data_IF_414196819742
#
_entry.id   IF_414196819742
#
_cell.length_a   1.000
_cell.length_b   1.000
_cell.length_c   1.000
_cell.angle_alpha   90.00
_cell.angle_beta   90.00
_cell.angle_gamma   90.00
#
_symmetry.space_group_name_H-M   'P 1'
#
loop_
_entity.id
_entity.type
_entity.pdbx_description
1 polymer ?
#
# COMPACT_ATOMS: atom_id res chain seq x y z
N UNK A 1 -7.52 7.19 12.90
CA UNK A 1 -6.34 6.14 12.75
C UNK A 1 -7.42 5.24 13.55
N UNK A 2 -8.51 5.27 13.98
CA UNK A 2 -9.17 4.33 14.89
C UNK A 2 -9.27 2.91 14.20
N UNK A 3 -9.82 2.63 13.15
CA UNK A 3 -10.00 1.89 12.49
C UNK A 3 -8.77 0.43 12.73
N UNK A 4 -7.24 1.25 12.37
CA UNK A 4 -6.02 1.18 12.19
C UNK A 4 -5.89 0.10 13.73
N UNK A 5 -6.29 0.94 14.91
CA UNK A 5 -5.99 0.34 16.28
C UNK A 5 -7.16 -0.80 16.97
N UNK A 6 -8.56 -0.66 16.39
CA UNK A 6 -9.51 -1.79 15.93
C UNK A 6 -9.01 -3.16 15.36
N UNK A 7 -8.60 -2.80 14.09
CA UNK A 7 -7.64 -4.50 13.97
C UNK A 7 -6.57 -4.70 14.83
N UNK A 8 -5.81 -3.64 15.18
CA UNK A 8 -4.49 -4.79 16.06
C UNK A 8 -5.35 -5.23 17.56
N UNK A 9 -5.88 -4.57 18.09
CA UNK A 9 -6.81 -4.85 19.09
C UNK A 9 -7.72 -6.43 18.50
N UNK A 10 -8.27 -6.41 17.52
CA UNK A 10 -9.00 -7.73 17.02
C UNK A 10 -8.01 -8.99 16.93
N UNK A 11 -6.87 -8.35 16.38
CA UNK A 11 -5.78 -10.02 15.94
C UNK A 11 -5.33 -10.38 17.38
N UNK A 12 -4.83 -9.24 18.68
CA UNK A 12 -4.46 -9.53 19.65
C UNK A 12 -5.49 -10.17 20.36
N UNK A 13 -6.78 -9.79 20.55
CA UNK A 13 -7.70 -10.57 21.20
C UNK A 13 -8.15 -11.57 20.61
N UNK A 14 -8.77 -11.82 19.47
CA UNK A 14 -8.98 -13.11 18.72
C UNK A 14 -8.28 -14.21 17.73
N UNK A 15 -7.20 -13.65 17.16
CA UNK A 15 -6.51 -14.25 16.67
C UNK A 15 -6.12 -15.71 16.90
N UNK A 16 -5.76 -16.26 16.20
CA UNK A 16 -5.16 -17.70 16.59
C UNK A 16 -3.47 -18.05 16.41
N UNK A 17 -2.92 -18.79 16.57
CA UNK A 17 -1.30 -18.88 16.86
C UNK A 17 -1.48 -20.11 15.79
N UNK A 18 -0.52 -19.57 14.46
CA UNK A 18 0.03 -20.40 13.45
C UNK A 18 1.39 -20.23 13.30
N UNK A 19 2.14 -21.22 12.44
CA UNK A 19 3.34 -21.40 12.43
C UNK A 19 3.54 -20.36 10.96
N UNK A 20 4.43 -20.12 10.61
CA UNK A 20 4.86 -18.96 9.30
C UNK A 20 5.92 -19.39 8.52
N UNK A 21 6.48 -19.36 7.55
CA UNK A 21 7.60 -19.69 6.85
C UNK A 21 9.04 -19.79 7.76
N UNK A 22 9.16 -18.17 8.49
CA UNK A 22 9.95 -17.71 8.98
C UNK A 22 10.24 -18.68 10.38
N UNK A 23 9.22 -19.08 10.88
CA UNK A 23 9.64 -19.88 11.96
C UNK A 23 9.09 -18.87 13.27
N UNK A 24 9.32 -17.56 13.18
CA UNK A 24 8.54 -16.56 14.31
C UNK A 24 7.65 -17.09 15.20
N UNK A 25 6.26 -17.41 14.00
CA UNK A 25 4.93 -17.65 14.70
C UNK A 25 4.37 -16.50 14.26
N UNK A 26 3.27 -16.50 14.26
CA UNK A 26 2.63 -15.34 13.99
C UNK A 26 0.76 -15.70 15.11
N UNK A 27 0.03 -13.90 15.45
CA UNK A 27 -1.33 -14.84 15.68
C UNK A 27 -2.21 -13.87 14.82
N UNK A 28 -3.30 -14.74 13.79
CA UNK A 28 -3.85 -14.11 12.84
C UNK A 28 -5.45 -14.42 12.70
N UNK A 29 -6.01 -13.46 11.84
CA UNK A 29 -7.27 -13.48 11.87
C UNK A 29 -7.35 -13.62 10.42
N UNK A 30 -8.35 -14.37 9.91
CA UNK A 30 -8.81 -14.35 8.15
C UNK A 30 -10.03 -13.67 8.04
N UNK A 31 -9.69 -12.43 7.30
CA UNK A 31 -10.96 -11.51 6.76
C UNK A 31 -11.63 -10.71 7.95
N UNK A 32 -10.57 -9.58 7.06
CA UNK A 32 -11.07 -8.15 7.71
C UNK A 32 -11.23 -7.13 6.93
N UNK A 33 -11.78 -5.82 7.36
CA UNK A 33 -12.16 -4.32 6.55
C UNK A 33 -12.00 -3.38 7.29
N UNK A 34 -11.05 -2.27 7.11
CA UNK A 34 -10.99 -1.29 7.34
C UNK A 34 -11.43 0.20 5.91
N UNK A 35 -12.18 0.94 6.42
CA UNK A 35 -12.38 2.29 5.50
C UNK A 35 -11.95 3.70 6.25
N UNK A 36 -11.35 4.15 5.34
CA UNK A 36 -10.56 5.48 5.77
C UNK A 36 -11.04 6.55 4.69
N UNK A 37 -11.86 7.38 4.98
CA UNK A 37 -12.55 8.52 4.75
C UNK A 37 -11.33 9.84 3.78
N UNK A 38 -11.26 10.06 2.53
CA UNK A 38 -9.65 10.60 2.64
C UNK A 38 -10.56 12.31 3.02
N UNK A 39 -11.35 12.79 2.98
CA UNK A 39 -11.58 14.07 3.24
C UNK A 39 -11.81 14.58 4.94
N UNK A 40 -11.37 13.39 5.91
CA UNK A 40 -10.66 13.43 7.29
C UNK A 40 -9.68 13.67 7.51
N UNK A 41 -8.49 13.44 5.98
CA UNK A 41 -6.97 14.04 6.13
C UNK A 41 -6.94 12.33 5.42
N UNK A 42 -5.47 12.58 5.41
CA UNK A 42 -4.24 11.57 5.35
C UNK A 42 -3.99 10.44 6.13
N UNK A 43 -4.42 8.95 5.66
CA UNK A 43 -4.67 7.86 6.97
C UNK A 43 -2.91 7.22 7.17
N UNK A 44 -2.29 8.10 7.68
CA UNK A 44 -1.24 7.96 8.29
C UNK A 44 -0.79 7.56 9.47
N UNK A 45 -0.73 6.72 9.97
CA UNK A 45 -0.54 6.03 11.21
C UNK A 45 0.06 7.03 12.12
N UNK A 46 -0.70 7.57 13.45
CA UNK A 46 -0.13 8.75 14.25
C UNK A 46 0.36 7.87 15.80
N UNK A 47 -0.19 6.78 15.71
CA UNK A 47 0.70 5.90 17.18
C UNK A 47 1.92 5.92 17.15
N UNK A 48 2.56 5.17 15.90
CA UNK A 48 4.02 5.26 15.54
C UNK A 48 4.42 6.62 14.49
N UNK A 49 5.60 7.02 14.87
CA UNK A 49 5.87 7.70 13.34
C UNK A 49 6.13 6.83 12.36
N UNK A 50 5.77 7.03 11.30
CA UNK A 50 6.62 6.75 9.95
C UNK A 50 6.98 6.97 8.93
N UNK A 51 7.66 6.47 8.20
CA UNK A 51 8.83 6.77 7.29
C UNK A 51 8.06 7.25 5.82
N UNK A 52 7.28 8.12 5.78
CA UNK A 52 6.80 8.72 4.61
C UNK A 52 7.73 8.88 3.29
N UNK A 53 8.77 9.16 3.43
CA UNK A 53 9.50 9.43 1.98
C UNK A 53 10.08 7.70 1.61
N UNK A 54 9.84 6.73 2.27
CA UNK A 54 9.65 5.42 1.69
C UNK A 54 9.11 4.94 0.92
N UNK A 55 7.48 5.41 1.47
CA UNK A 55 6.48 5.05 1.36
C UNK A 55 5.94 6.34 -0.01
N UNK A 56 6.60 7.05 -0.28
CA UNK A 56 6.15 7.74 -1.60
C UNK A 56 7.54 7.12 -2.76
N UNK A 57 8.61 7.24 -2.56
CA UNK A 57 9.71 6.63 -3.61
C UNK A 57 8.96 4.93 -3.84
N UNK A 58 8.78 3.96 -3.15
CA UNK A 58 7.70 2.97 -3.39
C UNK A 58 7.31 2.90 -4.23
N UNK A 59 6.16 3.77 -4.18
CA UNK A 59 4.86 4.35 -4.70
C UNK A 59 5.22 4.30 -6.19
N UNK A 60 6.07 5.37 -6.37
CA UNK A 60 6.62 6.03 -7.51
C UNK A 60 7.35 5.06 -8.24
N UNK A 61 8.13 3.86 -7.91
CA UNK A 61 8.66 3.31 -8.56
C UNK A 61 8.02 1.76 -8.74
N UNK A 62 7.01 1.50 -8.26
CA UNK A 62 5.70 0.56 -8.61
C UNK A 62 4.99 1.67 -9.59
N UNK A 63 5.10 2.75 -10.19
CA UNK A 63 4.18 3.26 -11.55
C UNK A 63 5.32 3.41 -12.42
N UNK A 64 6.51 3.54 -12.09
CA UNK A 64 7.65 3.46 -13.16
C UNK A 64 7.82 1.68 -13.87
N UNK A 65 6.80 1.17 -13.05
CA UNK A 65 7.54 -0.58 -13.65
C UNK A 65 8.60 -1.19 -13.53
N UNK A 66 9.46 -0.61 -12.56
CA UNK A 66 10.62 -0.97 -12.28
C UNK A 66 10.63 -2.15 -11.58
N UNK A 67 11.65 -2.86 -11.35
CA UNK A 67 12.09 -3.66 -10.61
C UNK A 67 13.35 -4.03 -10.03
N UNK A 68 14.33 -3.41 -10.18
CA UNK A 68 15.27 -3.07 -9.64
C UNK A 68 15.61 -2.13 -8.55
N UNK A 69 16.05 -2.51 -7.39
CA UNK A 69 15.87 -1.95 -6.26
C UNK A 69 16.91 -0.32 -6.42
N UNK A 70 17.66 -0.37 -7.48
CA UNK A 70 18.56 0.63 -7.57
C UNK A 70 17.97 2.14 -7.05
N UNK A 71 17.01 2.42 -8.01
CA UNK A 71 16.16 3.81 -7.85
C UNK A 71 15.73 4.06 -6.40
N UNK A 72 15.15 2.86 -5.84
CA UNK A 72 14.99 2.83 -4.35
C UNK A 72 16.49 3.47 -3.61
N UNK A 73 17.06 2.73 -3.84
CA UNK A 73 18.62 3.00 -2.95
C UNK A 73 19.33 4.18 -3.64
N UNK A 74 19.22 4.63 -4.30
CA UNK A 74 19.78 6.17 -4.79
C UNK A 74 18.95 7.10 -4.44
N UNK A 75 17.86 6.96 -3.39
CA UNK A 75 16.99 7.61 -2.89
C UNK A 75 16.88 7.52 -1.12
N UNK A 76 17.88 6.39 -0.71
CA UNK A 76 18.07 6.12 0.68
C UNK A 76 16.85 5.32 1.05
N UNK A 77 16.36 4.46 0.68
CA UNK A 77 15.17 3.40 0.69
C UNK A 77 15.58 2.10 0.65
N UNK A 78 15.47 1.13 1.90
CA UNK A 78 16.50 0.44 1.98
C UNK A 78 15.14 -0.87 2.17
N UNK A 79 14.20 -0.86 2.09
CA UNK A 79 12.60 -1.63 2.32
C UNK A 79 12.65 -3.21 1.50
N UNK A 80 13.49 -2.78 0.24
CA UNK A 80 13.41 -4.16 -0.53
C UNK A 80 14.89 -4.80 -0.45
N UNK A 81 15.54 -4.27 -0.02
CA UNK A 81 17.33 -4.89 0.01
C UNK A 81 17.14 -6.31 0.30
N UNK A 82 16.29 -6.82 1.34
CA UNK A 82 16.14 -8.49 1.70
C UNK A 82 15.78 -9.29 0.93
N UNK A 83 15.18 -8.84 -0.09
CA UNK A 83 14.61 -9.89 -0.71
C UNK A 83 15.33 -9.62 -2.68
N UNK A 84 16.08 -8.94 -2.79
CA UNK A 84 16.62 -8.36 -4.09
C UNK A 84 17.95 -9.24 -4.34
N UNK A 85 17.98 -10.05 -5.49
CA UNK A 85 19.04 -10.65 -5.70
C UNK A 85 20.41 -9.94 -5.69
N UNK A 86 21.81 -10.36 -6.76
CA UNK A 86 22.91 -9.84 -6.24
C UNK A 86 23.19 -9.01 -7.43
N UNK A 87 21.85 -8.56 -8.53
CA UNK A 87 22.02 -7.51 -9.57
C UNK A 87 20.69 -6.62 -9.09
N UNK A 88 20.30 -6.49 -7.34
CA UNK A 88 19.48 -5.58 -7.21
C UNK A 88 18.10 -6.14 -7.97
N UNK A 89 17.82 -7.07 -8.50
CA UNK A 89 16.30 -6.83 -9.45
C UNK A 89 15.71 -8.26 -8.16
N UNK A 90 14.48 -8.28 -8.17
CA UNK A 90 12.89 -8.41 -7.57
C UNK A 90 12.05 -9.40 -8.20
N UNK A 91 12.71 -9.50 -9.92
CA UNK A 91 11.66 -10.61 -10.52
C UNK A 91 10.36 -9.73 -11.03
N UNK A 92 9.31 -9.79 -11.60
CA UNK A 92 8.62 -9.28 -12.78
C UNK A 92 6.90 -9.07 -10.94
N UNK A 93 7.51 -8.41 -9.85
CA UNK A 93 7.27 -7.88 -9.30
C UNK A 93 6.13 -6.92 -9.42
N UNK A 94 5.07 -6.43 -8.70
CA UNK A 94 3.96 -5.46 -8.31
C UNK A 94 4.32 -4.40 -9.55
N UNK A 95 4.77 -3.34 -9.53
CA UNK A 95 5.28 -2.85 -10.86
C UNK A 95 4.96 -2.85 -11.96
N UNK A 96 6.46 -4.21 -12.25
CA UNK A 96 5.83 -5.02 -13.79
C UNK A 96 5.08 -5.04 -14.20
N UNK A 97 3.68 -6.04 -13.26
CA UNK A 97 2.38 -6.22 -13.65
C UNK A 97 1.69 -5.52 -13.73
N UNK A 98 1.64 -4.60 -13.03
CA UNK A 98 0.74 -3.10 -13.02
C UNK A 98 1.13 -2.67 -14.77
N UNK A 99 2.51 -1.76 -14.96
CA UNK A 99 2.54 -1.80 -16.38
C UNK A 99 3.22 -2.51 -17.49
N UNK A 100 3.48 -3.16 -17.42
CA UNK A 100 4.02 -4.42 -18.71
C UNK A 100 3.31 -5.90 -18.27
N UNK A 101 1.71 -5.87 -17.97
CA UNK A 101 1.33 -7.54 -18.24
C UNK A 101 1.53 -8.45 -19.41
N UNK A 102 2.11 -9.21 -19.51
CA UNK A 102 1.74 -10.55 -20.89
C UNK A 102 0.78 -10.62 -21.65
N UNK A 103 0.17 -10.06 -22.27
CA UNK A 103 -0.86 -10.22 -23.39
C UNK A 103 -0.74 -10.55 -24.54
N UNK A 104 -1.80 -11.33 -25.16
CA UNK A 104 -1.69 -11.71 -26.51
C UNK A 104 -1.57 -11.19 -27.63
N UNK A 105 -1.54 -10.14 -27.71
CA UNK A 105 -1.20 -8.58 -28.63
C UNK A 105 0.02 -7.57 -27.79
N UNK A 106 1.20 -8.26 -27.06
CA UNK A 106 2.19 -7.05 -26.66
C UNK A 106 1.41 -7.09 -24.54
N UNK A 107 2.61 -6.14 -24.43
CA UNK A 107 2.28 -5.88 -22.75
C UNK A 107 0.99 -4.99 -22.68
N UNK A 108 0.42 -5.05 -21.36
CA UNK A 108 -0.65 -4.39 -20.95
C UNK A 108 -0.39 -3.34 -20.07
N UNK A 109 -0.40 -2.05 -20.37
CA UNK A 109 -0.54 -1.16 -19.05
C UNK A 109 -1.74 -1.04 -18.43
N UNK A 110 -2.01 -1.43 -16.92
CA UNK A 110 -3.14 -1.91 -16.50
C UNK A 110 -3.37 -0.12 -15.96
N UNK A 111 -2.16 0.65 -15.41
CA UNK A 111 -2.51 1.67 -15.01
C UNK A 111 -3.29 3.17 -15.94
N UNK A 112 -2.70 2.74 -17.21
CA UNK A 112 -2.67 3.71 -17.98
C UNK A 112 -3.96 3.31 -18.47
N UNK A 113 -4.99 1.64 -18.72
CA UNK A 113 -5.85 1.69 -19.50
C UNK A 113 -6.86 1.79 -17.80
N UNK A 114 -6.87 1.79 -17.20
CA UNK A 114 -7.78 2.03 -15.55
C UNK A 114 -8.14 3.80 -15.61
N UNK A 115 -6.70 4.85 -15.98
CA UNK A 115 -7.29 6.12 -15.77
C UNK A 115 -8.22 6.17 -17.16
N UNK A 116 -7.39 5.68 -18.04
CA UNK A 116 -8.48 5.98 -19.21
C UNK A 116 -9.87 5.79 -19.51
N UNK A 117 -10.28 4.85 -18.43
CA UNK A 117 -11.71 4.13 -18.42
C UNK A 117 -12.20 4.66 -17.38
N UNK A 118 -11.66 5.36 -16.51
CA UNK A 118 -12.10 6.12 -15.51
C UNK A 118 -12.29 7.27 -16.14
N UNK A 119 -11.83 8.23 -16.84
CA UNK A 119 -11.99 9.36 -17.77
C UNK A 119 -13.37 9.27 -18.85
N UNK A 120 -13.85 7.63 -19.41
CA UNK A 120 -14.02 8.03 -20.97
C UNK A 120 -15.55 6.94 -20.33
N UNK A 121 -15.33 5.98 -18.99
CA UNK A 121 -16.59 5.61 -18.60
C UNK A 121 -16.25 5.24 -16.95
N UNK A 122 -16.61 6.34 -16.59
CA UNK A 122 -16.57 6.19 -14.92
C UNK A 122 -17.49 5.55 -14.14
N UNK A 123 -18.59 4.83 -14.80
CA UNK A 123 -19.76 3.86 -14.47
C UNK A 123 -19.09 2.53 -14.20
N UNK A 124 -18.05 2.24 -15.40
CA UNK A 124 -17.91 0.55 -15.41
C UNK A 124 -17.20 0.28 -14.27
N UNK A 125 -17.24 -1.21 -14.34
CA UNK A 125 -16.97 -1.72 -13.13
C UNK A 125 -15.79 -2.95 -12.89
N UNK A 126 -15.27 -2.19 -14.03
CA UNK A 126 -13.61 -3.10 -14.52
C UNK A 126 -13.04 -2.79 -14.03
N UNK A 127 -12.75 -1.12 -13.30
CA UNK A 127 -11.47 -0.27 -13.00
C UNK A 127 -10.57 -1.16 -12.17
N UNK A 128 -10.31 -2.44 -12.43
CA UNK A 128 -9.17 -3.24 -11.98
C UNK A 128 -7.58 -3.57 -12.35
N UNK A 129 -7.03 -3.16 -11.14
CA UNK A 129 -5.32 -3.74 -11.46
C UNK A 129 -5.14 -4.67 -10.63
N UNK A 130 -4.66 -6.03 -11.30
CA UNK A 130 -3.79 -7.18 -10.44
C UNK A 130 -2.49 -7.18 -10.72
N UNK A 131 -2.01 -7.45 -9.88
CA UNK A 131 -0.32 -7.66 -9.40
C UNK A 131 -0.24 -9.93 -9.43
N UNK A 132 -1.18 -10.17 -9.40
CA UNK A 132 -1.55 -11.46 -8.92
C UNK A 132 -1.63 -12.49 -10.27
N UNK A 133 -0.26 -12.72 -11.45
CA UNK A 133 -0.10 -13.01 -12.11
C UNK A 133 0.11 -14.87 -12.30
N UNK A 134 -0.53 -15.75 -11.91
CA UNK A 134 -0.10 -17.07 -11.74
C UNK A 134 0.83 -17.94 -11.99
N UNK A 135 1.39 -16.98 -13.88
CA UNK A 135 2.08 -17.90 -14.52
C UNK A 135 3.67 -17.33 -14.06
N UNK A 136 3.73 -16.37 -13.25
CA UNK A 136 4.75 -15.26 -13.00
C UNK A 136 5.52 -15.76 -11.74
N UNK A 137 4.92 -16.62 -10.85
CA UNK A 137 4.67 -16.51 -9.62
C UNK A 137 6.03 -17.17 -8.86
N UNK A 138 6.26 -17.85 -9.60
CA UNK A 138 7.62 -18.84 -8.89
C UNK A 138 9.19 -18.09 -9.58
N UNK A 139 8.55 -17.08 -10.71
CA UNK A 139 10.12 -15.85 -10.94
C UNK A 139 10.08 -14.41 -10.22
N UNK A 140 9.10 -14.73 -9.05
CA UNK A 140 9.09 -13.43 -8.09
C UNK A 140 9.99 -13.56 -7.36
N UNK A 141 10.87 -12.55 -6.65
CA UNK A 141 11.40 -12.29 -5.41
C UNK A 141 10.32 -12.88 -4.08
N UNK A 142 9.40 -12.21 -4.14
CA UNK A 142 7.95 -12.47 -3.21
C UNK A 142 6.92 -12.46 -3.89
N UNK A 143 6.09 -13.15 -3.81
CA UNK A 143 5.08 -13.17 -4.47
C UNK A 143 3.69 -11.86 -4.09
N UNK A 144 2.94 -11.56 -4.50
CA UNK A 144 2.18 -10.10 -4.36
C UNK A 144 1.35 -10.27 -2.88
N UNK A 145 1.56 -9.54 -1.94
CA UNK A 145 0.56 -9.69 -0.91
C UNK A 145 -0.35 -8.69 -1.08
N UNK A 146 -0.29 -7.52 -1.53
CA UNK A 146 -1.55 -6.94 -2.12
C UNK A 146 -1.68 -7.13 -3.19
N UNK A 147 -2.65 -7.99 -3.86
CA UNK A 147 -2.79 -8.70 -5.06
C UNK A 147 -3.89 -7.75 -6.10
N UNK A 148 -4.51 -7.20 -5.75
CA UNK A 148 -5.53 -6.55 -6.48
C UNK A 148 -6.20 -5.46 -6.02
N UNK A 149 -6.66 -4.61 -6.76
CA UNK A 149 -7.11 -3.27 -6.27
C UNK A 149 -8.24 -2.53 -7.41
N UNK A 150 -9.33 -2.12 -6.56
CA UNK A 150 -10.19 -1.75 -7.97
C UNK A 150 -11.06 -0.38 -7.50
N UNK A 151 -11.21 0.70 -8.58
CA UNK A 151 -11.43 1.40 -8.88
C UNK A 151 -13.13 1.87 -8.58
N UNK A 152 -13.51 2.73 -7.72
CA UNK A 152 -14.90 2.97 -7.98
C UNK A 152 -15.40 4.40 -7.94
N UNK A 153 -16.04 5.34 -8.97
CA UNK A 153 -16.38 6.17 -9.33
C UNK A 153 -17.66 6.43 -8.67
N UNK A 154 -18.62 7.76 -7.54
CA UNK A 154 -19.99 8.22 -7.40
C UNK A 154 -19.27 9.83 -7.06
N UNK A 155 -20.30 10.25 -7.03
CA UNK A 155 -21.06 11.81 -6.78
C UNK A 155 -19.20 12.68 -6.53
N UNK A 156 -18.81 11.89 -8.39
CA UNK A 156 -17.63 13.39 -8.35
C UNK A 156 -16.44 12.79 -7.81
N UNK A 157 -16.25 11.66 -6.90
CA UNK A 157 -15.42 10.91 -6.28
C UNK A 157 -14.84 9.65 -6.55
N UNK A 158 -13.02 9.58 -6.25
CA UNK A 158 -12.52 8.17 -6.97
C UNK A 158 -12.39 7.85 -5.37
N UNK A 159 -13.01 6.45 -5.31
CA UNK A 159 -12.70 5.32 -3.81
C UNK A 159 -11.58 4.38 -4.58
N UNK A 160 -11.06 3.80 -4.00
CA UNK A 160 -10.07 2.89 -4.29
C UNK A 160 -10.49 1.27 -2.74
N UNK A 161 -10.77 0.02 -3.61
CA UNK A 161 -10.69 -0.99 -2.23
C UNK A 161 -9.29 -2.19 -2.99
N UNK A 162 -8.66 -2.54 -2.19
CA UNK A 162 -7.13 -2.97 -2.24
C UNK A 162 -7.60 -4.57 -1.47
N UNK A 163 -7.36 -5.78 -2.28
CA UNK A 163 -7.40 -6.74 -1.01
C UNK A 163 -5.96 -7.20 -1.08
N UNK A 164 -5.74 -7.49 0.45
CA UNK A 164 -4.49 -7.86 0.63
C UNK A 164 -4.49 -9.41 1.50
N UNK A 165 -4.10 -10.28 0.04
CA UNK A 165 -3.78 -11.87 0.93
C UNK A 165 -3.20 -11.94 1.78
N UNK A 166 -2.13 -11.12 2.38
CA UNK A 166 -1.03 -11.68 3.65
C UNK A 166 -0.80 -10.12 3.96
N UNK A 167 -1.12 -9.96 5.38
CA UNK A 167 -0.85 -8.81 6.26
C UNK A 167 -0.49 -8.93 7.20
N UNK A 168 1.44 -8.08 7.63
CA UNK A 168 1.59 -7.75 8.42
C UNK A 168 1.28 -6.50 9.02
N UNK A 169 0.14 -6.86 9.79
CA UNK A 169 -0.38 -5.42 10.67
C UNK A 169 0.62 -4.44 11.54
N UNK A 170 2.05 -4.61 11.76
CA UNK A 170 2.32 -4.01 12.77
C UNK A 170 3.59 -2.74 11.59
N UNK A 171 4.14 -3.78 10.96
CA UNK A 171 5.08 -3.37 9.90
C UNK A 171 4.49 -2.95 8.59
N UNK A 172 3.40 -3.96 7.94
CA UNK A 172 3.58 -3.56 6.16
C UNK A 172 2.00 -2.79 6.27
N UNK A 173 1.28 -3.10 6.86
CA UNK A 173 -0.66 -2.49 6.80
C UNK A 173 -0.31 -0.87 6.93
N UNK A 174 0.54 -0.27 8.19
CA UNK A 174 0.63 1.05 7.87
C UNK A 174 1.41 1.47 6.61
N UNK A 175 2.21 1.26 5.85
CA UNK A 175 2.67 1.64 4.94
C UNK A 175 1.57 1.48 3.39
N UNK A 176 0.64 0.05 3.60
CA UNK A 176 0.12 -0.17 2.24
C UNK A 176 -1.46 0.62 2.70
N UNK A 177 -1.67 0.90 3.91
CA UNK A 177 -3.07 2.07 4.06
C UNK A 177 -2.00 3.69 3.89
N UNK A 178 -1.31 4.06 3.45
CA UNK A 178 -0.78 5.30 2.95
C UNK A 178 -0.32 4.97 1.88
N UNK A 179 0.23 4.61 1.30
CA UNK A 179 0.72 4.38 -0.23
C UNK A 179 -0.95 3.87 -1.02
N UNK A 180 -1.62 3.41 -0.75
CA UNK A 180 -2.91 3.45 -1.48
C UNK A 180 -3.87 4.10 -1.67
N UNK A 181 -3.92 5.11 -0.12
CA UNK A 181 -4.49 6.56 -0.23
C UNK A 181 -3.56 7.02 -0.83
N UNK A 182 -2.95 7.50 -0.78
CA UNK A 182 -1.64 8.45 -1.57
C UNK A 182 -2.03 7.68 -3.13
N UNK A 183 -2.24 6.91 -3.51
CA UNK A 183 -2.43 6.28 -5.17
C UNK A 183 -3.92 7.02 -5.18
N UNK A 184 -4.85 6.49 -4.71
CA UNK A 184 -5.85 6.92 -4.68
C UNK A 184 -6.06 8.63 -4.78
N UNK A 185 -5.53 9.57 -3.97
CA UNK A 185 -5.54 10.90 -4.68
C UNK A 185 -4.85 10.95 -5.77
N UNK A 186 -3.71 10.44 -5.75
CA UNK A 186 -2.89 10.61 -7.24
C UNK A 186 -3.91 10.47 -8.78
N UNK A 187 -4.84 9.49 -8.79
CA UNK A 187 -5.53 8.30 -9.67
C UNK A 187 -6.91 10.03 -9.41
N UNK A 188 -7.56 10.06 -8.95
CA UNK A 188 -8.10 10.76 -8.51
C UNK A 188 -7.61 12.97 -9.22
N UNK A 189 -6.52 13.28 -8.62
CA UNK A 189 -6.23 14.58 -9.66
C UNK A 189 -6.42 14.03 -11.15
N UNK A 190 -5.34 13.30 -11.56
CA UNK A 190 -5.04 13.55 -13.29
C UNK A 190 -6.79 12.80 -13.75
N UNK A 191 -7.57 12.50 -13.12
CA UNK A 191 -9.01 11.88 -13.90
C UNK A 191 -9.96 13.06 -13.16
N UNK A 192 -9.31 14.08 -13.01
CA UNK A 192 -10.21 15.13 -12.72
C UNK A 192 -11.53 14.95 -11.42
N UNK A 193 -11.32 14.13 -10.86
CA UNK A 193 -12.19 13.54 -9.61
C UNK A 193 -11.66 14.01 -8.16
N UNK A 194 -13.15 14.28 -7.12
CA UNK A 194 -11.60 14.22 -5.77
C UNK A 194 -11.99 12.78 -4.95
N UNK A 195 -10.91 12.64 -4.40
CA UNK A 195 -10.99 11.41 -3.64
C UNK A 195 -12.07 11.25 -2.53
N UNK A 196 -12.51 9.80 -2.24
CA UNK A 196 -13.57 9.44 -1.41
C UNK A 196 -12.74 8.25 -0.65
N UNK A 197 -12.92 7.42 -0.57
CA UNK A 197 -12.68 5.95 0.55
C UNK A 197 -11.38 5.60 -0.02
N UNK A 198 -10.39 5.48 0.77
CA UNK A 198 -9.75 3.89 0.47
C UNK A 198 -10.12 2.81 1.79
N UNK A 199 -10.70 1.70 1.18
CA UNK A 199 -11.19 0.82 1.85
C UNK A 199 -9.62 -0.47 1.14
N UNK A 200 -9.61 -1.35 3.05
CA UNK A 200 -8.64 -2.42 2.84
C UNK A 200 -9.01 -2.79 3.46
N UNK A 201 -9.34 -4.53 2.44
CA UNK A 201 -9.61 -5.84 2.43
C UNK A 201 -8.37 -6.45 2.78
N UNK A 202 -8.25 -7.06 3.74
CA UNK A 202 -7.19 -8.18 4.24
C UNK A 202 -7.76 -9.53 4.38
N UNK A 203 -6.89 -10.43 3.47
CA UNK A 203 -7.12 -12.35 3.77
C UNK A 203 -6.50 -12.39 5.28
N UNK A 204 -5.35 -13.08 5.25
CA UNK A 204 -4.70 -13.26 6.47
C UNK A 204 -4.07 -12.08 7.38
N UNK A 205 -4.34 -11.53 8.25
CA UNK A 205 -4.16 -10.19 8.62
C UNK A 205 -3.39 -10.67 10.15
N UNK A 206 -2.40 -10.40 10.45
CA UNK A 206 -1.51 -11.53 11.46
C UNK A 206 -0.65 -10.62 12.14
N UNK A 207 0.06 -10.58 13.61
CA UNK A 207 1.51 -9.49 14.03
C UNK A 207 2.02 -10.86 14.69
N UNK A 208 3.01 -11.12 14.01
CA UNK A 208 4.39 -11.83 14.52
C UNK A 208 4.44 -12.00 15.83
N UNK A 209 4.79 -12.77 16.37
CA UNK A 209 4.94 -13.17 17.80
C UNK A 209 6.27 -12.41 18.28
N UNK A 210 7.05 -11.62 17.82
CA UNK A 210 8.07 -10.86 18.12
C UNK A 210 7.90 -9.57 18.10
N UNK A 211 6.63 -9.00 17.46
CA UNK A 211 6.14 -7.82 17.64
C UNK A 211 4.67 -7.46 18.61
N UNK A 212 4.21 -8.46 19.57
CA UNK A 212 3.40 -8.43 20.51
C UNK A 212 3.48 -7.32 21.61
N UNK A 213 4.44 -7.20 22.09
CA UNK A 213 4.67 -5.93 22.87
C UNK A 213 5.10 -4.55 22.52
N UNK A 214 5.48 -4.65 21.05
CA UNK A 214 5.27 -3.47 20.46
C UNK A 214 4.14 -2.98 19.84
N UNK A 215 3.11 -4.12 19.70
CA UNK A 215 1.53 -3.85 19.47
C UNK A 215 0.50 -3.66 20.74
N UNK A 216 1.34 -3.91 21.95
CA UNK A 216 0.61 -3.47 23.61
C UNK A 216 1.25 -2.19 23.55
N UNK A 217 1.78 -1.51 23.26
CA UNK A 217 3.09 -0.37 23.17
C UNK A 217 1.98 0.73 22.45
N UNK A 218 1.77 0.31 20.95
CA UNK A 218 1.37 1.03 20.32
C UNK A 218 0.03 1.02 20.63
N UNK A 219 -0.96 0.24 20.91
CA UNK A 219 -2.69 -0.10 21.47
C UNK A 219 -2.51 1.06 23.16
N UNK A 220 -1.49 1.60 23.75
CA UNK A 220 -1.90 2.36 24.74
C UNK A 220 -1.61 3.32 23.96
N UNK A 221 -0.88 3.90 23.14
CA UNK A 221 -1.12 5.33 22.86
C UNK A 221 -2.38 5.92 22.02
N UNK A 222 -2.94 7.23 22.55
CA UNK A 222 -4.04 8.07 21.79
C UNK A 222 -3.52 8.48 19.96
N UNK A 223 -4.44 7.88 19.40
CA UNK A 223 -4.04 8.53 17.84
C UNK A 223 -4.43 10.14 18.39
N UNK A 224 -3.44 10.95 17.13
CA UNK A 224 -3.26 12.29 17.01
C UNK A 224 -4.13 12.63 15.83
N UNK A 225 -4.47 13.70 15.54
CA UNK A 225 -5.08 14.21 13.92
C UNK A 225 -4.59 13.70 13.20
N UNK A 226 -5.20 13.55 12.33
CA UNK A 226 -4.62 13.11 10.82
C UNK A 226 -3.92 14.43 10.08
N UNK A 227 -2.76 13.81 9.40
CA UNK A 227 -2.28 14.97 8.85
C UNK A 227 -2.58 15.18 7.81
N UNK A 228 -2.79 16.34 6.49
CA UNK A 228 -2.92 16.85 5.28
C UNK A 228 -1.68 16.37 3.81
N UNK A 229 -1.80 15.40 3.09
CA UNK A 229 -1.29 16.10 2.43
C UNK A 229 -1.42 16.37 1.29
N UNK A 230 -0.79 17.29 0.62
CA UNK A 230 -0.92 18.02 -0.50
C UNK A 230 0.10 17.55 -1.90
N UNK A 231 -0.56 17.48 -3.05
CA UNK A 231 0.10 17.07 -3.81
C UNK A 231 -0.13 18.03 -5.33
N UNK A 232 1.03 18.59 -6.05
CA UNK A 232 0.93 19.53 -6.69
C UNK A 232 0.03 19.41 -7.78
N UNK A 233 -0.87 20.24 -7.57
CA UNK A 233 -1.97 20.45 -8.78
C UNK A 233 -1.66 20.64 -9.81
N UNK A 234 -0.40 21.10 -10.71
CA UNK A 234 -0.27 21.03 -12.03
C UNK A 234 0.08 19.80 -12.67
N UNK A 235 0.26 18.28 -12.01
CA UNK A 235 0.81 17.61 -12.28
C UNK A 235 -0.49 16.41 -12.94
N UNK A 236 -0.64 16.03 -14.36
CA UNK A 236 -1.58 16.01 -15.34
C UNK A 236 -1.79 14.82 -15.46
N UNK A 237 -0.51 13.84 -15.16
CA UNK A 237 0.25 12.75 -16.08
C UNK A 237 0.26 11.74 -14.65
N UNK A 238 -0.16 10.56 -14.53
CA UNK A 238 -0.08 10.10 -13.16
C UNK A 238 1.58 9.14 -12.86
N UNK A 239 2.24 9.40 -14.34
CA UNK A 239 3.74 8.84 -14.76
C UNK A 239 4.54 10.40 -14.44
N UNK A 240 3.96 11.22 -14.17
CA UNK A 240 5.23 12.39 -14.04
C UNK A 240 5.53 12.93 -13.08
N UNK A 241 4.80 12.28 -12.03
CA UNK A 241 4.77 12.69 -10.62
C UNK A 241 6.32 12.01 -10.20
N UNK A 242 6.85 13.24 -9.04
CA UNK A 242 8.52 12.98 -8.32
C UNK A 242 7.75 13.10 -6.78
N UNK A 243 9.03 12.58 -6.19
CA UNK A 243 9.21 12.95 -4.60
C UNK A 243 8.58 14.19 -4.50
N UNK A 244 9.18 15.70 -5.21
CA UNK A 244 9.04 16.91 -4.46
C UNK A 244 7.50 17.26 -4.76
N UNK A 245 6.33 16.38 -5.78
CA UNK A 245 4.86 16.64 -5.87
C UNK A 245 4.39 16.67 -4.42
N UNK A 246 4.92 16.28 -3.46
CA UNK A 246 4.24 16.02 -2.28
C UNK A 246 4.66 16.78 -1.07
N UNK A 247 3.81 17.12 -0.08
CA UNK A 247 4.07 17.78 0.61
C UNK A 247 3.24 17.48 1.96
N UNK A 248 4.17 16.71 3.00
CA UNK A 248 2.86 16.73 4.31
C UNK A 248 2.93 17.45 5.54
N UNK A 249 1.63 17.89 6.13
CA UNK A 249 1.94 19.27 6.82
C UNK A 249 1.15 18.50 8.02
N UNK A 250 1.01 19.39 9.05
CA UNK A 250 1.02 18.94 10.45
C UNK A 250 0.71 17.66 10.66
N UNK A 251 2.02 16.61 10.42
CA UNK A 251 2.32 15.42 10.99
C UNK A 251 2.63 15.32 12.49
N UNK A 252 1.76 14.86 13.30
CA UNK A 252 2.36 14.35 14.59
C UNK A 252 2.17 13.47 14.81
N UNK A 253 3.10 12.65 15.43
CA UNK A 253 2.97 11.20 15.55
C UNK A 253 3.94 10.83 16.86
N UNK A 254 3.59 9.82 17.64
CA UNK A 254 4.13 9.31 18.79
C UNK A 254 5.41 8.84 18.41
N UNK A 255 6.41 8.56 19.37
CA UNK A 255 7.76 7.82 18.48
C UNK A 255 7.84 6.42 17.63
N UNK A 256 8.55 6.18 17.03
CA UNK A 256 8.66 5.12 16.31
C UNK A 256 9.05 3.76 17.23
N UNK A 257 8.38 3.28 16.87
CA UNK A 257 8.37 1.93 17.51
C UNK A 257 9.29 0.50 16.84
N UNK A 258 10.12 0.30 17.20
CA UNK A 258 11.20 -0.77 15.94
C UNK A 258 10.13 -1.89 16.22
N UNK A 259 10.20 -2.79 15.07
CA UNK A 259 10.35 -4.33 14.90
C UNK A 259 11.03 -4.74 13.84
N UNK A 260 11.90 -6.24 14.22
CA UNK A 260 12.31 -6.98 13.41
C UNK A 260 12.02 -7.56 12.26
N UNK A 261 12.64 -7.16 10.84
CA UNK A 261 11.71 -7.99 10.02
C UNK A 261 11.49 -9.35 9.88
N UNK A 262 10.40 -10.31 9.70
CA UNK A 262 10.84 -11.80 9.79
C UNK A 262 10.78 -12.10 8.26
N UNK A 263 11.93 -12.62 7.90
CA UNK A 263 12.85 -13.26 6.57
C UNK A 263 13.00 -14.31 6.37
#
# INVERSE_FOLDING_TARGET
MKQYLDLLDHVVSLGVEKSDRTGTGTRSVFGYQMRFNLEDGFPLVTTKKLHLKSIIHELLWFLKGETNVKYLQDNGVRIWNDWADENGDLGKIYGYQWRSWPGSKGNIDQISRIIKSIKEVPDSRRHIVSAWNVSELDNMALPPCHILFQFYVADGRLSCQLYQRSADIFLGVPFNIASYSMLTMMVAQVSGLKPGEFIHTLGDAHIYNNHLDQVKEQLSRNPLPLPVLEIKPDVKDIFHFSYEDFSLNNYRAHPHIKGEIAV
#
